data_IF_624990718528
#
_entry.id   IF_624990718528
#
_cell.length_a   1.000
_cell.length_b   1.000
_cell.length_c   1.000
_cell.angle_alpha   90.00
_cell.angle_beta   90.00
_cell.angle_gamma   90.00
#
_symmetry.space_group_name_H-M   'P 1'
#
loop_
_entity.id
_entity.type
_entity.pdbx_description
1 polymer ?
#
# COMPACT_ATOMS: atom_id res chain seq x y z
N UNK A 1 18.05 -15.44 22.16
CA UNK A 1 17.12 -14.69 22.30
C UNK A 1 16.46 -14.24 20.22
N UNK A 2 15.55 -15.06 20.27
CA UNK A 2 15.15 -15.50 18.59
C UNK A 2 14.68 -14.15 18.18
N UNK A 3 15.54 -13.64 17.11
CA UNK A 3 15.27 -12.68 16.61
C UNK A 3 13.98 -12.76 15.95
N UNK A 4 13.28 -11.11 16.74
CA UNK A 4 12.12 -10.57 16.62
C UNK A 4 11.90 -10.87 15.13
N UNK A 5 10.82 -12.01 14.79
CA UNK A 5 10.10 -11.71 13.17
C UNK A 5 10.22 -10.41 12.30
N UNK A 6 10.83 -10.25 11.08
CA UNK A 6 11.32 -9.33 10.29
C UNK A 6 9.84 -8.37 9.68
N UNK A 7 9.02 -8.64 10.55
CA UNK A 7 7.58 -7.78 10.65
C UNK A 7 8.18 -6.22 10.84
N UNK A 8 9.03 -5.44 11.30
CA UNK A 8 10.07 -4.25 11.66
C UNK A 8 10.36 -3.64 10.15
N UNK A 9 11.15 -4.62 9.54
CA UNK A 9 11.86 -4.53 8.20
C UNK A 9 10.92 -4.74 7.38
N UNK A 10 9.94 -5.60 6.95
CA UNK A 10 8.71 -5.36 5.77
C UNK A 10 8.11 -4.51 6.15
N UNK A 11 7.75 -3.85 7.25
CA UNK A 11 6.85 -2.63 6.99
C UNK A 11 7.53 -1.64 6.48
N UNK A 12 8.59 -1.49 7.02
CA UNK A 12 9.68 -0.39 6.26
C UNK A 12 10.19 -0.24 4.82
N UNK A 13 9.50 -1.88 4.31
CA UNK A 13 9.99 -2.25 2.89
C UNK A 13 8.43 -1.85 2.54
N UNK A 14 7.05 -2.06 2.75
CA UNK A 14 5.38 -1.79 2.50
C UNK A 14 5.73 -0.24 2.41
N UNK A 15 6.42 0.64 3.62
CA UNK A 15 6.42 2.02 3.31
C UNK A 15 6.95 2.44 2.06
N UNK A 16 8.22 2.18 1.54
CA UNK A 16 9.60 2.65 0.70
C UNK A 16 8.24 2.27 -0.93
N UNK A 17 7.66 1.29 -0.67
CA UNK A 17 6.66 0.64 -1.91
C UNK A 17 5.50 1.83 -1.69
N UNK A 18 4.64 2.13 -0.95
CA UNK A 18 3.92 3.15 -0.21
C UNK A 18 4.67 4.51 -1.01
N UNK A 19 5.50 4.76 -0.79
CA UNK A 19 5.88 6.42 -1.31
C UNK A 19 6.77 6.11 -2.72
N UNK A 20 6.87 4.89 -3.29
CA UNK A 20 6.73 4.72 -4.81
C UNK A 20 5.45 5.24 -5.41
N UNK A 21 4.81 4.47 -5.03
CA UNK A 21 3.23 4.47 -5.66
C UNK A 21 2.63 5.51 -5.33
N UNK A 22 3.03 6.56 -4.55
CA UNK A 22 2.65 7.67 -4.19
C UNK A 22 3.17 8.50 -5.40
N UNK A 23 4.55 8.33 -5.14
CA UNK A 23 5.31 9.32 -6.51
C UNK A 23 5.13 9.08 -7.71
N UNK A 24 4.50 7.95 -7.89
CA UNK A 24 4.29 7.88 -9.53
C UNK A 24 2.55 8.15 -9.74
N UNK A 25 1.74 7.98 -8.93
CA UNK A 25 0.29 8.29 -9.03
C UNK A 25 0.39 9.53 -9.03
N UNK A 26 1.39 10.53 -8.25
CA UNK A 26 1.29 12.27 -8.42
C UNK A 26 1.58 12.62 -9.67
N UNK A 27 2.16 11.90 -10.31
CA UNK A 27 3.12 12.35 -11.57
C UNK A 27 1.98 11.82 -12.59
N UNK A 28 1.10 10.81 -12.58
CA UNK A 28 0.34 10.34 -13.70
C UNK A 28 -1.20 11.05 -13.70
N UNK A 29 -1.62 11.35 -12.28
CA UNK A 29 -2.38 12.11 -12.02
C UNK A 29 -2.33 13.05 -11.08
N UNK A 30 -1.44 14.03 -11.47
CA UNK A 30 -1.40 15.59 -11.11
C UNK A 30 -2.66 15.64 -10.52
N UNK A 31 -2.68 16.11 -9.32
CA UNK A 31 -4.24 16.44 -8.62
C UNK A 31 -4.15 18.24 -9.10
N UNK A 32 -5.57 18.82 -9.49
CA UNK A 32 -4.95 20.20 -9.71
C UNK A 32 -4.84 20.78 -8.19
N UNK A 33 -4.14 21.37 -8.24
CA UNK A 33 -3.85 22.66 -7.00
C UNK A 33 -5.31 23.26 -6.41
N UNK A 34 -5.71 23.12 -5.30
CA UNK A 34 -6.86 23.77 -4.79
C UNK A 34 -6.94 24.75 -4.72
N UNK A 35 -7.45 25.71 -5.70
CA UNK A 35 -7.45 27.14 -5.63
C UNK A 35 -7.59 27.47 -4.78
N UNK A 36 -6.07 28.66 -4.19
CA UNK A 36 -6.19 29.38 -3.23
C UNK A 36 -7.75 30.43 -3.08
N UNK A 37 -8.47 30.50 -1.97
CA UNK A 37 -9.90 31.48 -2.23
C UNK A 37 -9.43 33.04 -2.52
N UNK A 38 -9.91 33.73 -3.34
CA UNK A 38 -10.07 34.75 -3.34
C UNK A 38 -11.66 35.13 -2.41
N UNK A 39 -11.26 36.15 -1.44
CA UNK A 39 -12.53 36.26 -1.43
C UNK A 39 -13.18 37.37 -1.59
N UNK A 40 -14.55 37.57 -2.00
CA UNK A 40 -15.46 39.12 -2.10
C UNK A 40 -16.21 38.87 -3.93
N UNK A 41 -17.59 39.00 -3.21
CA UNK A 41 -18.75 39.35 -4.15
C UNK A 41 -19.42 38.80 -4.68
N UNK A 42 -20.83 38.45 -4.67
CA UNK A 42 -21.95 37.46 -6.20
C UNK A 42 -22.26 38.68 -7.23
N UNK A 43 -21.53 37.92 -8.54
CA UNK A 43 -23.09 38.27 -9.31
C UNK A 43 -23.17 36.83 -10.20
N UNK A 44 -24.71 36.83 -10.80
CA UNK A 44 -24.87 35.43 -11.48
C UNK A 44 -24.51 35.46 -12.92
N UNK A 45 -24.15 34.59 -13.39
CA UNK A 45 -24.37 33.81 -14.89
C UNK A 45 -23.12 32.82 -15.68
N UNK A 46 -23.74 32.26 -16.19
CA UNK A 46 -22.99 31.06 -17.03
C UNK A 46 -22.59 29.83 -16.50
N UNK A 47 -23.11 28.76 -17.19
CA UNK A 47 -23.68 27.33 -17.17
C UNK A 47 -22.02 26.83 -17.73
N UNK A 48 -20.96 27.33 -16.94
CA UNK A 48 -19.81 25.99 -16.88
C UNK A 48 -19.54 24.95 -16.49
N UNK A 49 -19.89 23.92 -17.59
CA UNK A 49 -20.11 22.43 -17.54
C UNK A 49 -18.89 22.19 -16.96
N UNK A 50 -17.93 22.27 -15.62
CA UNK A 50 -17.02 22.18 -15.00
C UNK A 50 -16.73 20.30 -14.85
N UNK A 51 -17.08 19.57 -15.67
CA UNK A 51 -16.96 17.62 -16.07
C UNK A 51 -15.52 17.51 -15.23
N UNK A 52 -15.31 17.48 -14.05
CA UNK A 52 -14.15 17.17 -13.53
C UNK A 52 -14.11 15.54 -14.20
N UNK A 53 -12.87 15.02 -14.84
CA UNK A 53 -12.58 14.13 -15.54
C UNK A 53 -12.84 12.68 -14.82
N UNK A 54 -13.75 12.03 -14.72
CA UNK A 54 -13.75 11.14 -13.84
C UNK A 54 -12.36 10.39 -13.48
N UNK A 55 -11.71 10.14 -12.30
CA UNK A 55 -10.93 9.25 -11.98
C UNK A 55 -10.57 7.96 -13.04
N UNK A 56 -9.86 8.21 -13.73
CA UNK A 56 -9.44 7.00 -14.62
C UNK A 56 -8.91 5.88 -13.66
N UNK A 57 -9.62 4.79 -14.57
CA UNK A 57 -9.90 3.40 -13.67
C UNK A 57 -8.22 2.98 -12.81
N UNK A 58 -7.50 3.52 -13.82
CA UNK A 58 -5.77 3.28 -12.70
C UNK A 58 -6.15 4.06 -11.53
N UNK A 59 -6.43 4.98 -11.68
CA UNK A 59 -6.30 6.00 -10.24
C UNK A 59 -6.74 5.39 -8.99
N UNK A 60 -7.88 4.75 -8.81
CA UNK A 60 -8.87 4.20 -7.75
C UNK A 60 -8.08 3.09 -7.15
N UNK A 61 -7.65 2.15 -8.56
CA UNK A 61 -6.73 0.99 -8.31
C UNK A 61 -5.74 1.22 -7.70
N UNK A 62 -4.59 2.22 -7.89
CA UNK A 62 -3.67 3.07 -7.31
C UNK A 62 -3.52 3.22 -5.94
N UNK A 63 -4.57 3.84 -5.86
CA UNK A 63 -5.50 4.23 -4.26
C UNK A 63 -5.86 3.00 -3.53
N UNK A 64 -6.29 2.46 -4.22
CA UNK A 64 -6.72 0.94 -3.68
C UNK A 64 -5.47 0.46 -2.86
N UNK A 65 -4.75 -0.01 -4.07
CA UNK A 65 -3.30 -0.98 -3.56
C UNK A 65 -2.36 0.11 -2.55
N UNK A 66 -2.52 1.25 -2.53
CA UNK A 66 -1.59 2.40 -1.72
C UNK A 66 -1.97 2.30 -0.47
N UNK A 67 -3.25 2.45 -0.13
CA UNK A 67 -4.08 1.78 1.14
C UNK A 67 -3.89 0.94 1.57
N UNK A 68 -3.82 -0.01 0.80
CA UNK A 68 -3.59 -1.58 1.42
C UNK A 68 -2.16 -2.01 1.71
N UNK A 69 -1.36 -1.33 1.16
CA UNK A 69 0.40 -1.35 1.53
C UNK A 69 0.43 -0.86 2.96
N UNK A 70 0.26 0.47 2.70
CA UNK A 70 -0.16 1.17 4.14
C UNK A 70 -0.48 0.60 5.29
N UNK A 71 -1.73 0.18 5.29
CA UNK A 71 -2.20 -0.69 6.41
C UNK A 71 -1.99 -1.91 6.43
N UNK A 72 -1.06 -2.38 5.96
CA UNK A 72 -0.10 -3.41 5.99
C UNK A 72 0.93 -3.25 6.65
N UNK A 73 1.54 -2.26 6.25
CA UNK A 73 2.53 -1.34 7.03
C UNK A 73 2.40 -0.94 8.57
N UNK A 74 1.25 -0.43 8.79
CA UNK A 74 1.25 0.12 10.02
C UNK A 74 0.55 -0.95 10.63
N UNK A 75 -0.07 -2.66 10.05
CA UNK A 75 -0.36 -3.45 11.12
C UNK A 75 0.76 -4.05 11.42
N UNK A 76 2.16 -4.22 10.69
CA UNK A 76 3.47 -4.77 11.20
C UNK A 76 4.04 -4.42 11.89
N UNK A 77 4.06 -2.85 12.16
CA UNK A 77 4.71 -2.06 13.23
C UNK A 77 3.86 -2.43 14.96
N UNK A 78 2.43 -2.61 14.48
CA UNK A 78 1.20 -2.56 15.60
C UNK A 78 1.67 -3.93 16.41
N UNK A 79 1.76 -5.36 15.14
CA UNK A 79 2.10 -6.08 15.83
C UNK A 79 3.76 -6.47 16.56
N UNK A 80 4.54 -5.82 15.97
CA UNK A 80 5.91 -5.53 16.68
C UNK A 80 5.69 -5.15 17.87
N UNK A 81 5.48 -3.91 18.50
CA UNK A 81 5.28 -3.30 19.08
C UNK A 81 4.56 -3.87 20.38
N UNK A 82 3.48 -4.59 20.20
CA UNK A 82 2.82 -5.99 21.04
C UNK A 82 3.59 -6.77 21.23
N UNK A 83 4.56 -7.56 20.96
CA UNK A 83 5.46 -8.47 21.21
C UNK A 83 5.84 -8.24 22.56
N UNK A 84 6.30 -7.19 22.99
CA UNK A 84 7.17 -7.26 24.44
C UNK A 84 6.05 -7.48 25.69
N UNK A 85 5.04 -6.87 25.15
CA UNK A 85 3.46 -6.88 25.86
C UNK A 85 3.22 -8.34 25.79
N UNK A 86 2.71 -9.08 24.95
CA UNK A 86 2.33 -10.70 25.32
C UNK A 86 3.59 -12.15 24.64
N UNK A 87 4.70 -11.54 25.57
CA UNK A 87 5.62 -12.71 24.78
C UNK A 87 5.46 -13.93 25.34
N UNK A 88 4.29 -14.60 26.22
CA UNK A 88 4.39 -16.32 25.98
C UNK A 88 2.94 -16.62 24.80
N UNK A 89 2.95 -15.95 24.03
CA UNK A 89 2.20 -15.85 22.89
C UNK A 89 2.68 -15.60 21.94
N UNK A 90 3.85 -14.89 21.65
CA UNK A 90 4.79 -15.19 20.21
C UNK A 90 5.19 -16.62 19.84
N UNK A 91 5.40 -17.41 20.68
CA UNK A 91 5.88 -18.86 20.12
C UNK A 91 4.44 -19.28 18.70
N UNK A 92 3.17 -18.87 18.69
CA UNK A 92 2.10 -18.90 18.15
C UNK A 92 2.49 -17.94 16.98
N UNK A 93 2.14 -17.12 16.83
CA UNK A 93 2.35 -15.97 16.07
C UNK A 93 3.49 -16.09 15.27
N UNK A 94 4.92 -16.29 16.04
CA UNK A 94 5.99 -16.85 14.93
C UNK A 94 5.62 -17.81 13.86
N UNK A 95 4.84 -18.89 14.13
CA UNK A 95 4.82 -19.97 13.40
C UNK A 95 3.87 -19.60 11.81
N UNK A 96 2.93 -18.82 12.18
CA UNK A 96 1.99 -18.25 11.24
C UNK A 96 2.61 -16.81 10.32
N UNK A 97 3.52 -16.11 11.44
CA UNK A 97 4.46 -15.19 10.71
C UNK A 97 5.83 -15.74 9.45
N UNK A 98 6.13 -16.85 9.89
CA UNK A 98 7.08 -17.38 9.28
C UNK A 98 6.54 -17.99 7.82
N UNK A 99 5.22 -18.16 8.04
CA UNK A 99 4.20 -18.80 6.57
C UNK A 99 4.05 -17.40 5.73
N UNK A 100 3.80 -16.48 6.07
CA UNK A 100 3.17 -14.95 5.79
C UNK A 100 4.53 -13.85 4.88
N UNK A 101 5.34 -14.07 5.92
CA UNK A 101 6.43 -12.90 5.73
C UNK A 101 7.15 -12.90 4.19
N UNK A 102 7.34 -14.42 4.27
CA UNK A 102 8.39 -14.50 2.92
C UNK A 102 7.52 -14.14 1.64
N UNK A 103 6.35 -14.30 1.89
CA UNK A 103 5.12 -14.10 0.35
C UNK A 103 5.22 -12.90 0.44
N UNK A 104 4.69 -11.94 1.94
CA UNK A 104 4.74 -10.79 1.89
C UNK A 104 6.18 -10.04 1.29
N UNK A 105 7.65 -10.17 1.83
CA UNK A 105 8.52 -9.89 1.31
C UNK A 105 8.48 -9.79 -0.02
N UNK A 106 8.39 -11.30 -0.81
CA UNK A 106 8.65 -11.34 -2.13
C UNK A 106 7.46 -10.28 -2.97
N UNK A 107 6.20 -10.59 -2.85
CA UNK A 107 5.48 -9.43 -3.60
C UNK A 107 6.13 -7.55 -3.41
N UNK A 108 6.27 -7.78 -1.92
CA UNK A 108 6.53 -5.92 -1.92
C UNK A 108 7.84 -5.96 -2.73
N UNK A 109 9.29 -6.64 -2.68
CA UNK A 109 10.97 -6.97 -3.50
C UNK A 109 10.01 -6.62 -4.86
N UNK A 110 9.72 -7.33 -5.54
CA UNK A 110 8.75 -7.52 -6.74
C UNK A 110 8.75 -6.43 -7.34
N UNK A 111 7.12 -5.29 -6.27
CA UNK A 111 7.37 -4.29 -6.70
C UNK A 111 8.15 -3.21 -6.62
N UNK A 112 9.52 -2.93 -6.02
CA UNK A 112 9.97 -2.10 -6.17
C UNK A 112 11.26 -2.44 -6.84
N UNK A 113 11.20 -3.41 -7.62
CA UNK A 113 12.09 -3.63 -8.88
C UNK A 113 11.57 -3.10 -10.11
N UNK A 114 10.16 -2.67 -10.20
CA UNK A 114 9.76 -2.11 -11.27
C UNK A 114 9.48 -0.64 -10.81
N UNK A 115 9.24 0.18 -9.55
CA UNK A 115 8.90 1.48 -9.29
C UNK A 115 10.33 1.68 -8.99
N UNK A 116 10.97 1.09 -9.04
CA UNK A 116 12.71 2.16 -8.65
C UNK A 116 13.61 1.75 -9.98
N UNK A 117 12.53 1.27 -11.18
CA UNK A 117 13.84 1.41 -12.60
C UNK A 117 13.96 2.24 -12.96
N UNK A 118 14.73 2.74 -13.22
CA UNK A 118 14.85 4.44 -13.32
C UNK A 118 14.88 4.45 -15.07
N UNK A 119 15.18 3.05 -15.44
CA UNK A 119 15.22 3.37 -16.92
C UNK A 119 13.41 3.41 -17.94
N UNK A 120 12.74 3.10 -17.06
CA UNK A 120 11.68 3.48 -17.23
C UNK A 120 10.20 4.50 -16.64
N UNK A 121 9.77 5.32 -17.53
CA UNK A 121 9.16 6.35 -17.17
C UNK A 121 8.25 5.90 -16.62
N UNK A 122 7.24 6.82 -15.18
CA UNK A 122 6.29 6.39 -14.44
C UNK A 122 5.16 5.83 -14.65
N UNK A 123 4.64 6.16 -15.82
CA UNK A 123 3.49 5.66 -16.39
C UNK A 123 3.40 3.93 -16.98
N UNK A 124 5.40 3.33 -17.64
CA UNK A 124 5.55 2.39 -17.90
C UNK A 124 5.88 1.48 -16.58
N UNK A 125 6.54 1.80 -15.53
CA UNK A 125 6.64 1.64 -13.85
C UNK A 125 5.40 1.01 -13.61
N UNK A 126 4.47 1.93 -13.92
CA UNK A 126 2.85 1.38 -13.30
C UNK A 126 2.00 -0.15 -13.41
N UNK A 127 2.55 0.15 -15.17
CA UNK A 127 1.70 -0.60 -16.10
C UNK A 127 2.28 -1.89 -16.30
N UNK A 128 3.61 -2.04 -16.35
CA UNK A 128 4.33 -3.46 -16.13
C UNK A 128 4.01 -3.73 -14.85
N UNK A 129 4.42 -2.81 -13.68
CA UNK A 129 4.28 -3.26 -12.06
C UNK A 129 2.97 -4.32 -12.03
N UNK A 130 1.78 -3.95 -12.58
CA UNK A 130 0.90 -3.70 -12.42
C UNK A 130 0.01 -5.29 -13.40
N UNK A 131 0.40 -4.76 -14.58
CA UNK A 131 0.29 -6.22 -15.48
C UNK A 131 1.06 -7.99 -15.08
N UNK A 132 2.14 -7.69 -14.95
CA UNK A 132 3.08 -9.04 -14.44
C UNK A 132 2.92 -9.22 -12.98
N UNK A 133 2.69 -8.61 -12.20
CA UNK A 133 2.59 -8.92 -10.45
C UNK A 133 0.74 -8.96 -10.34
N UNK A 134 -0.30 -8.73 -11.52
CA UNK A 134 -1.81 -9.20 -11.54
C UNK A 134 -1.85 -10.47 -11.74
N UNK A 135 -0.55 -10.73 -13.22
CA UNK A 135 -1.32 -12.38 -13.62
C UNK A 135 0.05 -13.22 -12.63
N UNK A 136 0.75 -13.08 -11.90
CA UNK A 136 1.17 -14.41 -11.12
C UNK A 136 -0.50 -14.75 -10.24
N UNK A 137 -0.19 -15.72 -9.64
CA UNK A 137 -1.07 -16.57 -8.56
C UNK A 137 -2.27 -16.71 -8.20
N UNK A 138 -3.30 -16.48 -9.31
CA UNK A 138 -4.72 -16.85 -9.36
C UNK A 138 -5.62 -15.27 -8.76
N UNK A 139 -4.93 -15.01 -8.06
CA UNK A 139 -5.43 -13.83 -7.27
C UNK A 139 -4.59 -11.99 -7.60
N UNK A 140 -5.58 -11.47 -8.07
CA UNK A 140 -4.68 -9.79 -7.90
C UNK A 140 -3.90 -9.12 -6.69
N UNK A 141 -3.52 -8.40 -7.99
CA UNK A 141 -2.33 -7.61 -6.61
C UNK A 141 -2.81 -7.34 -5.22
N UNK A 142 -4.01 -6.16 -5.68
CA UNK A 142 -4.91 -5.61 -4.73
C UNK A 142 -5.50 -7.09 -3.90
N UNK A 143 -6.07 -7.74 -4.29
CA UNK A 143 -6.68 -8.91 -3.62
C UNK A 143 -5.47 -9.02 -2.53
N UNK A 144 -4.21 -9.29 -3.05
CA UNK A 144 -3.09 -10.47 -2.39
C UNK A 144 -2.95 -9.25 -1.00
N UNK A 145 -2.71 -8.26 -1.13
CA UNK A 145 -2.74 -7.18 -0.35
C UNK A 145 -3.93 -6.99 1.16
N UNK A 146 -5.03 -7.27 0.21
CA UNK A 146 -6.23 -7.60 1.23
C UNK A 146 -6.37 -8.57 2.60
N UNK A 147 -5.62 -9.72 1.29
CA UNK A 147 -5.24 -11.04 2.21
C UNK A 147 -4.34 -10.78 3.36
N UNK A 148 -3.24 -10.15 2.80
CA UNK A 148 -2.12 -9.80 3.79
C UNK A 148 -2.47 -9.34 5.17
N UNK A 149 -3.23 -8.01 5.09
CA UNK A 149 -3.57 -6.87 5.75
C UNK A 149 -4.69 -8.05 6.71
N UNK A 150 -6.21 -8.46 6.21
CA UNK A 150 -6.68 -9.26 7.16
C UNK A 150 -6.12 -10.12 7.85
N UNK A 151 -5.23 -11.39 7.23
CA UNK A 151 -4.26 -12.00 7.80
C UNK A 151 -3.55 -11.17 9.07
N UNK A 152 -3.03 -10.43 8.55
CA UNK A 152 -2.37 -9.66 9.97
C UNK A 152 -3.62 -9.11 11.44
N UNK A 153 -4.59 -9.00 10.90
CA UNK A 153 -5.63 -8.53 11.83
C UNK A 153 -5.83 -9.50 12.74
N UNK A 154 -5.99 -10.81 12.02
CA UNK A 154 -6.01 -12.25 12.87
C UNK A 154 -5.02 -12.21 13.68
N UNK A 155 -3.86 -11.92 13.39
CA UNK A 155 -2.68 -11.83 14.35
C UNK A 155 -2.65 -11.34 15.32
N UNK A 156 -2.98 -10.05 14.93
CA UNK A 156 -3.00 -9.04 16.27
C UNK A 156 -4.24 -9.44 16.85
N UNK A 157 -5.38 -9.73 16.65
CA UNK A 157 -6.64 -10.08 17.51
C UNK A 157 -6.16 -11.35 18.29
N UNK A 158 -5.29 -12.61 17.94
CA UNK A 158 -4.73 -13.60 18.34
C UNK A 158 -4.01 -13.62 19.46
N UNK A 159 -3.12 -12.33 19.17
CA UNK A 159 -2.08 -11.99 20.22
C UNK A 159 -2.58 -11.34 21.42
N UNK A 160 -3.20 -10.46 20.92
CA UNK A 160 -4.01 -9.54 22.36
C UNK A 160 -5.54 -10.21 22.93
N UNK A 161 -6.30 -11.40 22.73
CA UNK A 161 -7.47 -12.26 23.18
C UNK A 161 -6.58 -13.39 23.89
#
# INVERSE_FOLDING_TARGET
>A
MEELPGCWREAARADSVATELLRIRNILTPTPPLLSSPSSSPSPSSSTSTSTPPPSSDYDIQTAIIRYVEQTSHMLRDLHDLFPVYRARIPMIIYYLRVILPCLQKSLMDMLVFLRCEDFAPRVQWERMHERLNQQGGLSLQMRFVTYADFLVQLVRLLTR
#
